data_IF_050593737529
#
_entry.id   IF_050593737529
#
_cell.length_a   1.000
_cell.length_b   1.000
_cell.length_c   1.000
_cell.angle_alpha   90.00
_cell.angle_beta   90.00
_cell.angle_gamma   90.00
#
_symmetry.space_group_name_H-M   'P 1'
#
loop_
_entity.id
_entity.type
_entity.pdbx_description
1 polymer ?
#
# COMPACT_ATOMS: atom_id res chain seq x y z
N UNK A 1 -0.57 -22.88 25.81
CA UNK A 1 -0.87 -22.39 24.92
C UNK A 1 0.42 -22.52 23.89
N UNK A 2 0.29 -22.61 22.60
CA UNK A 2 0.76 -23.48 21.99
C UNK A 2 1.32 -22.79 20.62
N UNK A 3 2.54 -22.24 20.10
CA UNK A 3 2.28 -21.65 18.97
C UNK A 3 1.47 -21.61 17.79
N UNK A 4 1.07 -23.03 17.59
CA UNK A 4 0.62 -23.40 16.29
C UNK A 4 -1.28 -22.79 16.66
N UNK A 5 -1.85 -22.63 18.06
CA UNK A 5 -3.04 -22.31 18.53
C UNK A 5 -2.91 -20.73 18.38
N UNK A 6 -1.66 -19.70 18.30
CA UNK A 6 -1.27 -18.40 18.36
C UNK A 6 -1.13 -18.03 16.90
N UNK A 7 -0.81 -18.65 15.72
CA UNK A 7 -0.88 -19.13 14.04
C UNK A 7 -2.44 -18.94 13.80
N UNK A 8 -3.30 -19.85 14.56
CA UNK A 8 -4.67 -19.93 14.30
C UNK A 8 -5.58 -18.95 14.49
N UNK A 9 -5.88 -18.22 15.96
CA UNK A 9 -5.73 -16.95 16.05
C UNK A 9 -5.57 -15.81 15.59
N UNK A 10 -4.32 -15.53 15.41
CA UNK A 10 -4.12 -14.43 14.15
C UNK A 10 -4.28 -14.51 13.07
N UNK A 11 -4.33 -15.46 12.16
CA UNK A 11 -4.76 -16.10 11.19
C UNK A 11 -6.76 -15.83 10.94
N UNK A 12 -7.28 -16.09 12.07
CA UNK A 12 -9.23 -15.50 12.13
C UNK A 12 -9.22 -14.47 12.59
N UNK A 13 -8.36 -13.61 13.26
CA UNK A 13 -8.15 -12.11 13.81
C UNK A 13 -7.95 -10.97 11.96
N UNK A 14 -6.91 -11.53 11.86
CA UNK A 14 -7.01 -10.67 10.18
C UNK A 14 -8.26 -10.93 9.37
N UNK A 15 -8.72 -12.58 8.83
CA UNK A 15 -9.49 -12.80 8.32
C UNK A 15 -11.05 -12.31 8.55
N UNK A 16 -11.31 -12.38 10.05
CA UNK A 16 -12.56 -12.25 10.20
C UNK A 16 -13.65 -12.94 9.79
N UNK A 17 -12.99 -13.92 9.62
CA UNK A 17 -13.79 -15.27 9.25
C UNK A 17 -12.82 -16.77 9.16
N UNK A 18 -13.76 -17.45 10.01
CA UNK A 18 -12.70 -18.98 10.08
C UNK A 18 -12.74 -19.82 8.89
N UNK A 19 -13.37 -19.47 8.05
CA UNK A 19 -13.47 -20.23 6.79
C UNK A 19 -12.21 -20.13 6.02
N UNK A 20 -12.14 -19.06 5.64
CA UNK A 20 -11.02 -18.15 5.18
C UNK A 20 -9.52 -18.22 5.36
N UNK A 21 -9.67 -18.11 7.04
CA UNK A 21 -8.54 -18.39 7.74
C UNK A 21 -8.28 -19.99 7.84
N UNK A 22 -9.07 -21.03 7.64
CA UNK A 22 -8.83 -22.45 7.73
C UNK A 22 -8.55 -22.26 6.12
N UNK A 23 -8.64 -21.79 4.82
CA UNK A 23 -8.42 -21.73 3.69
C UNK A 23 -6.89 -21.08 3.43
N UNK A 24 -6.62 -19.95 3.75
CA UNK A 24 -5.07 -20.03 4.12
C UNK A 24 -4.24 -20.31 5.20
N UNK A 25 -4.87 -21.15 5.92
CA UNK A 25 -3.89 -22.41 6.75
C UNK A 25 -3.74 -23.48 6.06
N UNK A 26 -4.53 -23.94 4.53
CA UNK A 26 -4.69 -25.59 4.31
C UNK A 26 -4.87 -26.33 5.33
N UNK A 27 -6.19 -25.75 6.10
CA UNK A 27 -6.44 -27.00 7.03
C UNK A 27 -8.14 -27.03 7.03
N UNK A 28 -8.89 -27.60 7.30
CA UNK A 28 -10.20 -28.01 7.88
C UNK A 28 -10.50 -26.84 8.81
N UNK A 29 -12.11 -26.20 8.64
CA UNK A 29 -12.56 -25.31 9.79
C UNK A 29 -12.51 -25.56 11.03
N UNK A 30 -12.97 -27.08 11.34
CA UNK A 30 -13.40 -27.42 12.49
C UNK A 30 -12.66 -27.17 13.14
N UNK A 31 -10.53 -27.61 12.78
CA UNK A 31 -9.61 -27.94 12.93
C UNK A 31 -9.08 -26.34 13.83
N UNK A 32 -9.33 -25.35 12.97
CA UNK A 32 -9.60 -24.20 13.70
C UNK A 32 -10.16 -23.62 14.59
N UNK A 33 -11.61 -23.96 14.69
CA UNK A 33 -12.37 -23.50 15.99
C UNK A 33 -12.32 -24.35 16.82
N UNK A 34 -11.64 -26.37 16.88
CA UNK A 34 -11.32 -26.60 18.02
C UNK A 34 -10.47 -26.11 18.71
N UNK A 35 -9.15 -25.76 17.85
CA UNK A 35 -7.40 -24.73 18.41
C UNK A 35 -7.71 -23.54 19.40
N UNK A 36 -8.85 -23.37 18.85
CA UNK A 36 -9.09 -21.64 19.14
C UNK A 36 -9.82 -21.72 20.40
N UNK A 37 -10.99 -22.68 20.29
CA UNK A 37 -11.62 -23.39 21.94
C UNK A 37 -10.71 -23.89 22.75
N UNK A 38 -9.79 -24.13 22.49
CA UNK A 38 -8.79 -24.79 23.09
C UNK A 38 -7.75 -23.73 24.01
N UNK A 39 -7.46 -22.45 23.12
CA UNK A 39 -6.74 -21.65 23.96
C UNK A 39 -7.53 -20.41 24.27
N UNK A 40 -8.68 -20.38 23.88
CA UNK A 40 -9.72 -19.46 25.18
C UNK A 40 -9.90 -20.32 26.16
N UNK A 41 -9.76 -21.54 26.33
CA UNK A 41 -10.18 -22.41 27.82
C UNK A 41 -8.91 -22.19 28.67
N UNK A 42 -7.64 -22.26 28.11
CA UNK A 42 -6.32 -21.96 28.34
C UNK A 42 -5.84 -20.56 29.10
N UNK A 43 -6.85 -20.00 28.15
CA UNK A 43 -6.24 -18.71 28.83
C UNK A 43 -7.52 -17.83 29.41
N UNK A 44 -8.71 -18.34 29.89
CA UNK A 44 -9.74 -18.24 30.92
C UNK A 44 -10.91 -16.54 29.91
N UNK A 45 -10.40 -16.75 29.01
CA UNK A 45 -11.22 -15.93 27.84
C UNK A 45 -11.85 -15.81 26.45
N UNK A 46 -12.72 -15.21 26.17
CA UNK A 46 -13.25 -15.50 24.63
C UNK A 46 -12.38 -14.23 24.06
N UNK A 47 -11.84 -14.86 23.10
CA UNK A 47 -10.87 -14.20 21.74
C UNK A 47 -11.58 -13.91 20.60
N UNK A 48 -13.06 -14.47 20.43
CA UNK A 48 -13.80 -13.91 19.58
C UNK A 48 -15.37 -13.93 19.81
N UNK A 49 -15.92 -12.62 19.38
CA UNK A 49 -17.33 -12.49 19.43
C UNK A 49 -17.74 -13.70 18.25
N UNK A 50 -19.11 -14.26 18.43
CA UNK A 50 -19.12 -15.38 17.49
C UNK A 50 -20.69 -15.29 17.43
N UNK A 51 -20.96 -13.94 16.62
CA UNK A 51 -22.58 -13.89 16.71
C UNK A 51 -22.51 -14.64 15.37
N UNK A 52 -23.80 -15.11 14.90
CA UNK A 52 -24.49 -15.81 13.61
C UNK A 52 -23.75 -14.77 12.49
N UNK A 53 -23.78 -13.41 12.20
CA UNK A 53 -23.43 -12.52 11.19
C UNK A 53 -21.98 -11.93 11.14
N UNK A 54 -21.59 -11.92 12.12
CA UNK A 54 -20.18 -11.45 12.28
C UNK A 54 -18.96 -11.70 13.28
N UNK A 55 -17.97 -12.44 12.78
CA UNK A 55 -16.31 -12.54 13.62
C UNK A 55 -16.04 -11.49 14.39
N UNK A 56 -15.78 -10.82 15.08
CA UNK A 56 -14.91 -9.82 16.04
C UNK A 56 -14.28 -10.12 17.25
N UNK A 57 -13.31 -9.48 17.25
CA UNK A 57 -12.20 -9.69 18.74
C UNK A 57 -13.23 -9.17 19.59
N UNK A 58 -12.92 -9.71 20.59
CA UNK A 58 -13.30 -9.46 22.04
C UNK A 58 -12.35 -8.13 22.58
N UNK A 59 -12.48 -7.58 23.42
CA UNK A 59 -11.33 -6.77 24.46
C UNK A 59 -9.99 -7.55 24.64
N UNK A 60 -10.66 -8.67 25.00
CA UNK A 60 -9.53 -9.86 25.48
C UNK A 60 -8.43 -10.61 23.83
N UNK A 61 -9.37 -10.48 22.69
CA UNK A 61 -8.73 -10.83 21.64
C UNK A 61 -7.41 -9.63 20.86
N UNK A 62 -8.49 -8.42 21.02
CA UNK A 62 -7.47 -7.08 20.73
C UNK A 62 -6.64 -7.00 21.48
N UNK A 63 -5.89 -7.27 22.75
CA UNK A 63 -5.04 -7.54 23.83
C UNK A 63 -3.93 -8.36 23.49
N UNK A 64 -4.32 -9.50 23.21
CA UNK A 64 -3.58 -10.75 22.70
C UNK A 64 -3.09 -10.53 21.54
N UNK A 65 -3.73 -10.32 20.50
CA UNK A 65 -3.19 -10.15 18.87
C UNK A 65 -1.78 -9.59 18.73
N UNK A 66 -1.77 -8.49 19.27
CA UNK A 66 -0.03 -7.65 19.33
C UNK A 66 0.86 -8.57 19.86
N UNK A 67 0.55 -9.30 21.18
CA UNK A 67 1.39 -10.34 21.99
C UNK A 67 1.91 -11.41 21.10
N UNK A 68 0.35 -12.16 20.31
CA UNK A 68 0.43 -13.46 19.76
C UNK A 68 1.56 -12.94 18.51
N UNK A 69 1.72 -11.82 17.56
CA UNK A 69 2.24 -11.50 16.89
C UNK A 69 3.74 -11.06 17.07
N UNK A 70 3.95 -11.02 18.22
CA UNK A 70 5.23 -10.51 18.93
C UNK A 70 5.88 -12.02 19.33
N UNK A 71 4.94 -13.13 19.74
CA UNK A 71 5.97 -14.41 20.35
C UNK A 71 6.14 -15.31 18.70
N UNK A 72 5.11 -14.73 17.91
CA UNK A 72 5.41 -15.74 16.06
C UNK A 72 6.37 -15.13 15.09
N UNK A 73 6.56 -13.83 15.77
CA UNK A 73 7.89 -13.13 14.46
C UNK A 73 8.99 -13.41 15.86
N UNK A 74 9.45 -13.60 16.74
CA UNK A 74 10.43 -14.08 17.64
C UNK A 74 10.40 -15.48 17.52
N UNK A 75 10.25 -16.26 16.79
CA UNK A 75 10.06 -17.82 16.48
C UNK A 75 10.78 -18.04 15.25
N UNK A 76 9.98 -16.81 14.23
CA UNK A 76 10.36 -16.61 13.18
C UNK A 76 11.93 -16.45 12.88
N UNK A 77 12.48 -15.37 13.54
CA UNK A 77 13.66 -15.14 13.89
C UNK A 77 14.81 -15.74 14.52
N UNK A 78 14.60 -16.71 15.43
CA UNK A 78 15.19 -17.43 15.85
C UNK A 78 15.31 -18.59 14.98
N UNK A 79 14.26 -19.10 14.32
CA UNK A 79 15.00 -19.85 13.00
C UNK A 79 15.49 -19.59 11.99
N UNK A 80 15.17 -18.42 11.72
CA UNK A 80 16.74 -17.68 10.88
C UNK A 80 17.81 -17.66 11.21
N UNK A 81 18.13 -17.09 12.12
CA UNK A 81 19.37 -16.91 12.82
C UNK A 81 20.18 -18.42 13.40
N UNK A 82 19.81 -19.35 13.48
CA UNK A 82 20.07 -20.78 13.25
C UNK A 82 19.87 -21.23 11.82
N UNK A 83 19.34 -20.98 10.67
CA UNK A 83 19.87 -21.31 9.50
C UNK A 83 20.69 -20.63 8.82
N UNK A 84 21.34 -19.18 9.55
CA UNK A 84 22.29 -18.52 9.01
C UNK A 84 23.36 -18.89 9.48
N UNK A 85 23.45 -19.23 10.93
CA UNK A 85 24.64 -20.06 11.64
C UNK A 85 24.76 -21.42 10.98
N UNK A 86 23.97 -21.94 10.59
CA UNK A 86 24.65 -23.38 9.58
C UNK A 86 24.99 -23.12 8.32
N UNK A 87 25.01 -21.63 7.76
CA UNK A 87 25.37 -21.99 6.86
C UNK A 87 24.47 -21.61 5.69
N UNK A 88 23.05 -22.28 5.56
CA UNK A 88 22.04 -22.45 5.13
C UNK A 88 21.90 -21.09 4.10
N UNK A 89 20.67 -20.84 3.10
CA UNK A 89 19.98 -19.97 2.11
C UNK A 89 19.71 -18.58 3.19
N UNK A 90 19.93 -17.40 3.03
CA UNK A 90 19.52 -16.25 3.79
C UNK A 90 18.29 -15.93 4.24
N UNK A 91 17.85 -15.90 5.31
CA UNK A 91 16.09 -15.84 5.70
C UNK A 91 15.52 -14.36 4.61
N UNK A 92 14.50 -14.34 4.36
CA UNK A 92 14.12 -13.13 3.17
C UNK A 92 13.87 -12.44 3.66
N UNK A 93 14.33 -11.20 3.36
CA UNK A 93 13.93 -9.48 3.13
C UNK A 93 12.13 -9.46 3.37
N UNK A 94 11.35 -9.51 4.38
CA UNK A 94 10.18 -9.33 4.18
C UNK A 94 9.89 -7.61 4.21
N UNK A 95 9.29 -7.54 3.02
CA UNK A 95 8.78 -5.56 3.06
C UNK A 95 7.16 -5.57 3.02
N UNK A 96 6.74 -4.92 3.82
CA UNK A 96 5.26 -4.89 3.67
C UNK A 96 5.43 -3.69 2.71
N UNK A 97 4.10 -3.91 1.69
CA UNK A 97 3.71 -3.50 0.63
C UNK A 97 2.05 -2.68 0.73
N UNK A 98 1.87 -1.83 -0.63
CA UNK A 98 0.29 -1.51 -0.41
C UNK A 98 0.36 -1.04 -1.98
N UNK A 99 -1.03 -1.07 -2.58
CA UNK A 99 -1.61 -1.34 -4.05
C UNK A 99 -0.87 0.38 -4.45
N UNK A 100 -0.16 -0.11 -5.97
CA UNK A 100 0.10 1.40 -6.60
C UNK A 100 1.14 2.17 -6.20
N UNK A 101 2.34 1.14 -5.58
CA UNK A 101 3.84 1.61 -5.40
C UNK A 101 4.42 1.71 -6.74
N UNK A 102 3.67 0.79 -8.21
CA UNK A 102 3.82 1.13 -9.44
C UNK A 102 5.66 0.77 -9.53
N UNK A 103 6.05 1.56 -11.27
CA UNK A 103 7.69 0.84 -11.12
C UNK A 103 8.41 1.93 -9.86
N UNK A 104 8.43 2.35 -9.07
CA UNK A 104 9.42 2.98 -8.01
C UNK A 104 9.46 1.54 -7.41
N UNK A 105 8.80 0.94 -6.84
CA UNK A 105 9.32 -0.34 -6.30
C UNK A 105 9.57 -1.35 -7.00
N UNK A 106 9.23 -1.78 -8.52
CA UNK A 106 10.17 -2.54 -9.22
C UNK A 106 12.00 -1.92 -9.38
N UNK A 107 11.67 -0.66 -9.64
CA UNK A 107 13.15 -0.03 -9.42
C UNK A 107 14.03 -0.42 -8.12
N UNK A 108 13.61 -0.27 -6.83
CA UNK A 108 13.94 -1.05 -5.94
C UNK A 108 14.73 -2.10 -5.96
N UNK A 109 13.57 -3.03 -6.22
CA UNK A 109 13.65 -4.44 -6.35
C UNK A 109 14.71 -4.83 -6.79
N UNK A 110 15.14 -4.58 -8.14
CA UNK A 110 15.73 -4.75 -9.30
C UNK A 110 16.79 -4.05 -9.10
N UNK A 111 17.40 -2.55 -8.28
CA UNK A 111 18.35 -2.55 -6.97
C UNK A 111 18.74 -3.79 -6.14
N UNK A 112 17.76 -4.08 -5.46
CA UNK A 112 18.11 -5.22 -4.21
C UNK A 112 18.74 -6.29 -5.07
N UNK A 113 18.43 -6.71 -6.42
CA UNK A 113 18.46 -7.77 -6.91
C UNK A 113 20.25 -7.60 -7.10
N UNK A 114 20.88 -6.37 -7.86
CA UNK A 114 21.71 -6.29 -8.25
C UNK A 114 23.04 -6.36 -6.95
N UNK A 115 22.27 -5.64 -5.81
CA UNK A 115 23.65 -5.61 -4.71
C UNK A 115 23.10 -6.48 -4.16
N UNK A 116 22.25 -7.65 -3.86
CA UNK A 116 22.45 -8.78 -3.37
C UNK A 116 21.47 -10.18 -4.23
N UNK A 117 22.26 -10.27 -4.92
CA UNK A 117 21.32 -11.41 -5.62
C UNK A 117 21.13 -12.53 -5.25
N UNK A 118 21.66 -13.23 -4.33
CA UNK A 118 21.88 -14.21 -3.12
C UNK A 118 20.33 -13.84 -2.34
N UNK A 119 19.92 -12.58 -1.81
CA UNK A 119 18.59 -12.22 -0.75
C UNK A 119 17.47 -12.30 -1.18
N UNK A 120 16.84 -13.58 -0.77
CA UNK A 120 15.44 -13.92 -0.85
C UNK A 120 14.21 -12.26 -0.42
N UNK A 121 13.81 -12.03 -1.23
CA UNK A 121 12.54 -10.59 -0.80
C UNK A 121 10.98 -11.60 -0.84
N UNK A 122 10.41 -11.07 -0.39
CA UNK A 122 9.24 -11.37 -0.12
C UNK A 122 8.55 -10.04 0.41
N UNK A 123 7.62 -9.98 -0.67
CA UNK A 123 6.44 -8.64 -0.75
C UNK A 123 5.52 -9.44 0.36
N UNK A 124 4.91 -8.68 1.12
CA UNK A 124 4.13 -9.04 1.87
C UNK A 124 2.90 -7.82 1.67
N UNK A 125 1.43 -7.95 0.90
CA UNK A 125 0.87 -6.80 1.35
C UNK A 125 -0.03 -7.22 2.47
N UNK A 126 -0.07 -5.98 2.91
CA UNK A 126 0.27 -6.21 4.43
C UNK A 126 -0.94 -5.05 4.85
N UNK A 127 -2.41 -5.26 4.61
CA UNK A 127 -3.51 -4.48 5.23
C UNK A 127 -3.50 -3.22 5.19
N UNK A 128 -4.17 -2.31 6.04
CA UNK A 128 -3.86 -1.03 6.36
C UNK A 128 -2.57 -0.42 6.65
N UNK A 129 -2.55 0.90 6.83
CA UNK A 129 -1.23 1.41 7.38
C UNK A 129 -0.88 1.12 8.65
N UNK A 130 -1.90 1.36 9.40
CA UNK A 130 -1.89 1.17 11.06
C UNK A 130 -1.17 -0.63 11.28
N UNK A 131 -1.87 -1.34 10.51
CA UNK A 131 -1.11 -3.17 10.50
C UNK A 131 0.05 -3.50 9.76
N UNK A 132 0.26 -2.27 9.22
CA UNK A 132 1.99 -2.72 8.76
C UNK A 132 2.90 -1.96 9.80
N UNK A 133 2.76 -0.91 10.51
CA UNK A 133 3.15 -0.60 11.35
C UNK A 133 3.39 -1.18 12.65
N UNK A 134 2.28 -1.60 13.33
CA UNK A 134 2.52 -2.91 13.75
C UNK A 134 3.53 -4.03 13.30
N UNK A 135 3.18 -4.26 12.34
CA UNK A 135 4.04 -5.70 12.56
C UNK A 135 5.58 -5.53 11.99
N UNK A 136 5.99 -3.98 11.27
CA UNK A 136 6.82 -3.75 11.59
C UNK A 136 7.78 -3.24 12.73
N UNK A 137 6.87 -2.64 13.54
CA UNK A 137 7.04 -3.02 15.05
C UNK A 137 7.32 -4.28 15.74
N UNK A 138 6.60 -5.20 15.71
CA UNK A 138 6.74 -6.22 16.10
C UNK A 138 8.08 -7.62 15.03
N UNK A 139 8.20 -6.84 14.68
CA UNK A 139 9.66 -7.64 13.61
C UNK A 139 8.54 -9.11 12.64
N UNK A 140 7.31 -8.86 12.43
CA UNK A 140 7.02 -9.69 11.29
C UNK A 140 7.13 -9.14 9.94
N UNK A 141 7.41 -8.19 10.01
CA UNK A 141 7.98 -7.21 8.73
C UNK A 141 9.05 -6.86 9.11
N UNK A 142 10.53 -6.63 8.12
CA UNK A 142 12.06 -6.09 7.86
C UNK A 142 11.92 -4.76 8.08
N UNK A 143 10.84 -4.44 7.29
CA UNK A 143 10.24 -2.73 6.30
C UNK A 143 9.17 -3.09 5.86
N UNK A 144 8.77 -1.56 5.78
CA UNK A 144 7.60 -1.13 5.15
C UNK A 144 7.51 0.04 4.43
N UNK A 145 6.99 0.11 3.38
CA UNK A 145 6.62 1.52 2.35
C UNK A 145 5.07 1.58 3.11
N UNK A 146 5.29 3.30 3.42
CA UNK A 146 3.84 3.72 3.71
C UNK A 146 3.57 5.71 3.30
N UNK A 147 2.59 5.54 3.04
CA UNK A 147 2.38 6.91 1.88
C UNK A 147 1.59 7.86 3.23
N UNK A 148 2.06 9.18 2.94
CA UNK A 148 1.08 10.23 4.24
C UNK A 148 1.97 9.61 5.60
N UNK A 149 1.71 10.73 6.74
CA UNK A 149 2.05 10.40 8.06
C UNK A 149 2.17 9.11 8.71
N UNK A 150 3.19 9.22 8.88
CA UNK A 150 3.49 7.71 9.90
C UNK A 150 3.14 8.37 11.36
N UNK A 151 2.46 8.10 12.03
CA UNK A 151 2.11 8.22 13.43
C UNK A 151 3.37 7.55 14.25
N UNK A 152 3.91 7.60 15.52
CA UNK A 152 4.80 6.74 15.92
C UNK A 152 4.11 5.96 16.98
N UNK A 153 3.06 6.96 17.85
CA UNK A 153 2.64 6.46 18.62
C UNK A 153 3.43 5.21 20.04
N UNK A 154 4.75 5.65 19.86
CA UNK A 154 5.61 4.98 20.61
C UNK A 154 5.87 3.68 19.99
N UNK A 155 5.84 3.03 19.32
CA UNK A 155 5.87 1.98 18.31
C UNK A 155 7.39 1.94 18.28
N UNK A 156 8.60 2.59 18.38
CA UNK A 156 10.14 2.61 18.56
C UNK A 156 10.30 2.71 17.24
N UNK A 157 9.73 3.31 15.96
CA UNK A 157 9.77 2.93 14.66
C UNK A 157 10.95 4.33 14.03
N UNK A 158 11.56 3.87 13.34
CA UNK A 158 12.14 4.64 12.22
C UNK A 158 12.24 5.00 10.72
N UNK A 159 11.65 5.76 10.76
CA UNK A 159 10.97 6.74 9.71
C UNK A 159 12.10 7.63 8.48
N UNK A 160 12.26 6.78 7.41
CA UNK A 160 12.88 7.50 5.89
C UNK A 160 11.73 7.99 5.16
N UNK A 161 12.14 9.21 4.99
CA UNK A 161 11.55 10.31 3.65
C UNK A 161 12.32 9.63 2.23
N UNK A 162 11.15 8.69 1.25
CA UNK A 162 11.53 8.58 -0.14
C UNK A 162 11.51 9.36 -0.91
N UNK A 163 10.35 9.20 -1.25
CA UNK A 163 9.72 9.86 -2.84
C UNK A 163 8.46 10.49 -2.57
N UNK A 164 7.94 11.35 -3.51
CA UNK A 164 6.35 12.17 -3.30
C UNK A 164 5.69 11.12 -4.25
N UNK A 165 4.60 10.37 -4.10
CA UNK A 165 3.75 9.75 -5.37
C UNK A 165 2.69 10.61 -5.68
N UNK A 166 2.49 11.26 -6.67
CA UNK A 166 2.03 11.79 -7.12
C UNK A 166 0.07 11.02 -7.21
N UNK A 167 -0.63 12.08 -7.14
CA UNK A 167 -1.95 11.78 -7.04
C UNK A 167 -2.76 12.02 -8.54
N UNK A 168 -3.75 11.09 -9.60
CA UNK A 168 -4.03 12.00 -10.51
C UNK A 168 -5.64 11.63 -10.62
N UNK A 169 -6.59 12.26 -11.20
CA UNK A 169 -7.84 12.34 -11.44
C UNK A 169 -7.99 11.43 -12.52
N UNK A 170 -8.88 10.11 -12.18
CA UNK A 170 -9.29 8.97 -13.26
C UNK A 170 -10.86 9.31 -13.75
N UNK A 171 -10.80 10.48 -15.08
CA UNK A 171 -11.94 10.79 -15.33
C UNK A 171 -12.73 10.15 -16.59
N UNK A 172 -13.96 10.26 -17.38
CA UNK A 172 -14.86 9.67 -18.21
C UNK A 172 -13.78 10.19 -19.40
N UNK A 173 -13.43 9.54 -20.52
CA UNK A 173 -12.31 10.12 -21.44
C UNK A 173 -13.49 11.03 -22.74
N UNK A 174 -14.97 10.33 -22.21
CA UNK A 174 -15.62 11.27 -23.52
C UNK A 174 -15.98 12.90 -22.41
N UNK A 175 -16.08 12.99 -21.53
CA UNK A 175 -16.51 14.26 -20.56
C UNK A 175 -15.18 15.46 -20.71
N UNK A 176 -15.80 16.40 -20.95
CA UNK A 176 -15.26 18.01 -21.59
C UNK A 176 -13.88 17.85 -20.64
N UNK A 177 -13.68 17.81 -19.52
CA UNK A 177 -12.88 17.61 -18.48
C UNK A 177 -11.49 16.90 -19.30
N UNK A 178 -11.56 16.05 -19.51
CA UNK A 178 -10.92 15.16 -20.18
C UNK A 178 -9.75 15.63 -21.27
N UNK A 179 -10.47 17.05 -21.77
CA UNK A 179 -9.37 17.96 -22.67
C UNK A 179 -8.84 18.96 -22.14
N UNK A 180 -8.92 19.12 -21.02
CA UNK A 180 -8.09 20.09 -19.95
C UNK A 180 -6.77 19.56 -19.54
N UNK A 181 -5.82 20.01 -19.58
CA UNK A 181 -4.37 19.74 -19.52
C UNK A 181 -3.75 18.84 -17.22
N UNK A 182 -5.31 19.88 -17.05
CA UNK A 182 -5.40 19.85 -15.55
C UNK A 182 -6.74 19.30 -14.84
N UNK A 183 -6.56 18.90 -13.76
CA UNK A 183 -8.22 18.75 -13.76
C UNK A 183 -8.25 19.84 -12.51
N UNK A 184 -8.97 20.70 -11.99
CA UNK A 184 -9.34 21.26 -10.80
C UNK A 184 -10.48 20.66 -10.01
N UNK A 185 -10.55 21.34 -8.59
CA UNK A 185 -11.77 20.93 -8.22
C UNK A 185 -13.06 21.28 -8.72
N UNK A 186 -12.62 22.82 -9.12
CA UNK A 186 -14.33 22.99 -9.49
C UNK A 186 -14.59 22.50 -10.53
N UNK A 187 -13.94 22.05 -11.60
CA UNK A 187 -14.33 21.02 -12.58
C UNK A 187 -15.27 19.52 -12.43
N UNK A 188 -14.38 19.13 -10.90
CA UNK A 188 -14.29 17.61 -10.88
C UNK A 188 -15.72 17.60 -9.78
N UNK A 189 -16.18 18.85 -8.92
CA UNK A 189 -16.95 19.29 -8.10
C UNK A 189 -18.36 18.51 -8.54
N UNK A 190 -19.27 18.84 -9.25
CA UNK A 190 -20.25 18.66 -10.28
C UNK A 190 -20.18 17.21 -10.51
N UNK A 191 -18.99 16.39 -10.63
CA UNK A 191 -19.26 14.34 -10.94
C UNK A 191 -18.86 14.28 -9.41
N UNK A 192 -19.80 12.59 -9.50
CA UNK A 192 -19.59 11.97 -8.64
C UNK A 192 -18.41 11.22 -8.21
N UNK A 193 -17.74 12.14 -7.18
CA UNK A 193 -16.45 11.12 -6.46
C UNK A 193 -16.91 9.80 -5.73
N UNK A 194 -16.02 8.61 -6.56
CA UNK A 194 -16.00 6.92 -6.40
C UNK A 194 -14.47 7.39 -5.31
N UNK A 195 -14.52 7.42 -4.18
CA UNK A 195 -13.41 6.88 -3.16
C UNK A 195 -13.53 6.32 -2.49
N UNK A 196 -12.02 5.20 -2.07
CA UNK A 196 -12.20 3.92 -1.02
C UNK A 196 -12.57 4.40 0.21
N UNK A 197 -12.84 3.35 0.98
CA UNK A 197 -13.33 3.95 2.35
C UNK A 197 -12.21 4.37 3.20
N UNK A 198 -12.18 4.95 4.05
CA UNK A 198 -10.99 6.13 4.88
C UNK A 198 -10.42 5.02 5.72
N UNK A 199 -10.75 3.85 6.03
CA UNK A 199 -10.37 2.48 7.03
C UNK A 199 -9.45 1.82 6.00
N UNK A 200 -9.31 1.99 4.35
CA UNK A 200 -8.81 1.09 3.42
C UNK A 200 -7.67 1.68 2.97
N UNK A 201 -7.33 3.55 2.67
CA UNK A 201 -6.54 4.48 3.06
C UNK A 201 -6.61 5.68 3.24
N UNK A 202 -6.44 6.02 4.65
CA UNK A 202 -6.86 7.23 5.32
C UNK A 202 -6.21 8.26 4.81
N UNK A 203 -4.83 7.89 4.43
CA UNK A 203 -4.11 9.01 4.20
C UNK A 203 -4.07 9.98 2.54
N UNK A 204 -4.96 9.00 1.67
CA UNK A 204 -5.51 9.37 -0.10
C UNK A 204 -6.84 10.11 0.53
N UNK A 205 -8.17 9.58 1.27
CA UNK A 205 -8.70 10.20 1.52
C UNK A 205 -9.15 11.13 2.37
N UNK A 206 -8.12 11.46 3.13
CA UNK A 206 -8.23 12.68 3.92
C UNK A 206 -6.83 14.06 3.24
N UNK A 207 -6.59 13.40 2.43
CA UNK A 207 -5.71 14.32 1.02
C UNK A 207 -6.79 14.96 0.41
N UNK A 208 -7.49 14.11 -0.46
CA UNK A 208 -8.60 14.55 -1.43
C UNK A 208 -9.83 15.71 -0.78
N UNK A 209 -10.47 14.65 0.24
CA UNK A 209 -11.25 15.67 1.02
C UNK A 209 -10.53 16.78 1.40
N UNK A 210 -9.53 16.87 2.00
CA UNK A 210 -9.38 18.50 2.41
C UNK A 210 -8.94 19.28 1.72
N UNK A 211 -8.31 18.63 0.00
CA UNK A 211 -8.30 19.57 -1.03
C UNK A 211 -9.04 20.24 -1.25
N UNK A 212 -10.25 19.15 -1.30
CA UNK A 212 -11.78 19.83 -1.86
C UNK A 212 -12.21 20.94 -0.91
N UNK A 213 -11.89 20.69 0.54
CA UNK A 213 -12.45 22.01 1.53
C UNK A 213 -11.44 23.08 1.73
N UNK A 214 -10.19 22.85 1.38
CA UNK A 214 -9.35 24.20 1.18
C UNK A 214 -9.52 24.86 -0.74
N UNK A 215 -10.61 24.37 -1.75
CA UNK A 215 -10.65 25.02 -2.90
C UNK A 215 -12.16 25.48 -2.39
N UNK A 216 -12.68 25.27 -1.31
CA UNK A 216 -13.94 25.95 -0.99
C UNK A 216 -15.35 25.07 -1.72
N UNK A 217 -15.17 23.63 -2.23
CA UNK A 217 -15.58 22.88 -3.16
C UNK A 217 -16.25 22.15 -2.20
N UNK A 218 -17.04 21.08 -2.42
CA UNK A 218 -17.73 19.53 -1.92
C UNK A 218 -17.73 19.08 -3.24
N UNK A 219 -17.35 17.78 -3.25
CA UNK A 219 -17.64 16.69 -4.36
C UNK A 219 -18.58 16.01 -3.92
N UNK A 220 -19.65 16.14 -5.62
CA UNK A 220 -20.74 15.21 -5.40
C UNK A 220 -20.85 13.78 -5.04
N UNK A 221 -21.94 13.31 -4.23
CA UNK A 221 -22.39 12.38 -3.86
C UNK A 221 -21.81 11.09 -5.03
N UNK A 222 -21.19 10.03 -4.94
CA UNK A 222 -21.86 8.67 -5.81
C UNK A 222 -21.39 7.31 -5.42
N UNK A 223 -21.73 6.41 -6.21
CA UNK A 223 -21.91 5.00 -5.88
C UNK A 223 -20.45 4.88 -5.60
N UNK A 224 -20.07 3.78 -4.37
CA UNK A 224 -19.06 3.74 -3.49
C UNK A 224 -17.96 2.92 -4.76
N UNK A 225 -16.93 3.21 -4.22
CA UNK A 225 -15.76 2.46 -4.64
C UNK A 225 -15.90 1.17 -4.82
N UNK A 226 -15.37 0.52 -5.16
CA UNK A 226 -15.48 -0.99 -5.47
C UNK A 226 -13.76 -1.53 -5.59
N UNK A 227 -13.39 -2.94 -6.50
CA UNK A 227 -11.99 -2.82 -6.94
C UNK A 227 -11.96 -1.91 -7.81
N UNK A 228 -10.45 -1.29 -8.34
CA UNK A 228 -10.43 -0.14 -9.13
C UNK A 228 -10.52 -1.08 -10.51
N UNK A 229 -10.53 -1.81 -11.19
CA UNK A 229 -10.73 -2.41 -12.32
C UNK A 229 -12.41 -1.83 -12.45
N UNK A 230 -13.14 -2.18 -11.33
CA UNK A 230 -14.58 -2.41 -11.86
C UNK A 230 -15.66 -0.68 -11.68
N UNK A 231 -14.54 0.11 -10.80
CA UNK A 231 -14.78 1.27 -10.58
C UNK A 231 -14.49 2.15 -12.07
N UNK A 232 -13.18 2.05 -12.52
CA UNK A 232 -12.93 2.72 -13.86
C UNK A 232 -14.04 1.80 -15.05
N UNK A 233 -14.64 0.92 -15.26
CA UNK A 233 -14.87 0.18 -15.97
C UNK A 233 -16.84 1.30 -15.53
N UNK A 234 -16.96 1.60 -13.93
CA UNK A 234 -18.45 2.12 -14.25
C UNK A 234 -17.73 3.90 -14.37
N UNK A 235 -16.74 4.25 -14.11
CA UNK A 235 -16.48 6.20 -15.00
C UNK A 235 -16.20 5.77 -15.77
N UNK A 236 -16.24 5.12 -16.95
CA UNK A 236 -16.09 4.92 -18.58
C UNK A 236 -17.44 4.78 -19.06
N UNK A 237 -18.41 4.16 -18.50
CA UNK A 237 -19.79 3.92 -18.59
C UNK A 237 -20.43 5.02 -18.19
N UNK A 238 -20.86 5.42 -17.08
CA UNK A 238 -21.71 6.22 -16.63
C UNK A 238 -21.35 7.73 -17.09
N UNK A 239 -20.45 7.98 -17.20
CA UNK A 239 -20.24 9.22 -17.97
C UNK A 239 -19.94 10.69 -16.63
N UNK A 240 -20.55 9.98 -15.76
CA UNK A 240 -20.87 11.32 -14.62
C UNK A 240 -20.30 11.19 -13.30
N UNK A 241 -19.21 9.92 -13.59
CA UNK A 241 -18.28 9.71 -12.23
C UNK A 241 -17.06 9.98 -12.68
N UNK A 242 -16.16 9.84 -11.49
CA UNK A 242 -14.79 10.28 -11.50
C UNK A 242 -14.07 9.45 -10.01
N UNK A 243 -12.93 8.56 -9.95
CA UNK A 243 -11.89 8.90 -9.12
C UNK A 243 -10.74 9.35 -8.99
N UNK A 244 -9.65 8.86 -7.98
CA UNK A 244 -8.73 9.64 -7.68
C UNK A 244 -7.77 8.02 -7.34
N UNK A 245 -6.64 8.11 -7.71
CA UNK A 245 -5.30 7.08 -7.88
C UNK A 245 -3.94 7.91 -7.93
N UNK A 246 -3.23 6.96 -7.41
CA UNK A 246 -1.93 7.24 -7.70
C UNK A 246 -1.19 7.26 -9.19
N UNK A 247 -0.33 8.30 -9.60
CA UNK A 247 0.08 8.21 -10.85
C UNK A 247 0.72 6.88 -11.26
N UNK A 248 1.79 6.74 -10.49
CA UNK A 248 2.58 5.06 -11.07
C UNK A 248 1.45 4.00 -11.20
N UNK A 249 0.25 4.27 -10.77
CA UNK A 249 -0.63 3.28 -10.90
C UNK A 249 -1.23 3.20 -12.12
N UNK A 250 -1.82 4.89 -12.40
CA UNK A 250 -2.41 4.62 -13.70
C UNK A 250 -1.74 4.35 -15.01
N UNK A 251 -0.14 4.89 -15.09
CA UNK A 251 0.82 4.81 -16.14
C UNK A 251 0.57 2.98 -16.61
N UNK A 252 0.35 2.36 -15.62
CA UNK A 252 0.21 0.34 -15.73
C UNK A 252 -1.21 0.51 -16.29
N UNK A 253 -1.99 1.25 -16.56
CA UNK A 253 -3.62 0.99 -16.95
C UNK A 253 -3.41 1.47 -17.98
N UNK A 254 -3.82 0.77 -19.13
CA UNK A 254 -4.28 1.09 -20.85
C UNK A 254 -5.71 1.51 -20.68
N UNK A 255 -6.72 1.98 -20.35
CA UNK A 255 -8.25 1.92 -20.29
C UNK A 255 -8.11 3.08 -22.00
N UNK A 256 -9.00 2.92 -22.80
CA UNK A 256 -9.81 3.98 -23.78
C UNK A 256 -11.46 4.40 -23.59
N UNK A 257 -11.55 4.22 -22.31
CA UNK A 257 -12.65 4.91 -21.84
C UNK A 257 -12.74 5.83 -20.33
N UNK A 258 -11.06 5.76 -19.57
CA UNK A 258 -10.97 6.76 -18.77
C UNK A 258 -9.41 7.27 -19.14
N UNK A 259 -9.64 8.55 -18.81
CA UNK A 259 -8.43 9.62 -18.94
C UNK A 259 -7.78 9.86 -17.06
N UNK A 260 -6.17 9.70 -17.38
CA UNK A 260 -6.22 10.27 -16.41
C UNK A 260 -5.59 11.78 -16.14
N UNK A 261 -5.61 12.46 -15.17
CA UNK A 261 -5.22 13.55 -15.32
C UNK A 261 -4.57 14.39 -14.22
N UNK A 262 -3.88 15.16 -14.48
CA UNK A 262 -2.90 15.43 -13.19
C UNK A 262 -3.53 16.42 -12.69
N UNK A 263 -3.42 16.68 -10.87
CA UNK A 263 -4.50 17.83 -10.63
C UNK A 263 -3.35 19.14 -10.98
N UNK A 264 -4.04 20.72 -10.95
CA UNK A 264 -3.37 21.62 -11.25
C UNK A 264 -2.27 21.99 -10.38
N UNK A 265 -1.22 22.75 -10.96
CA UNK A 265 0.10 22.93 -9.60
C UNK A 265 -0.28 23.72 -8.57
N UNK A 266 0.45 23.43 -7.68
CA UNK A 266 2.00 22.23 -7.51
C UNK A 266 1.01 20.85 -7.07
N UNK A 267 0.24 20.62 -7.84
CA UNK A 267 -0.33 18.73 -7.87
C UNK A 267 -1.00 18.63 -6.27
N UNK A 268 -1.74 17.33 -6.58
CA UNK A 268 -1.73 16.64 -5.44
C UNK A 268 -0.58 15.24 -4.87
N UNK A 269 -0.14 15.18 -3.99
CA UNK A 269 0.69 13.88 -3.79
C UNK A 269 1.13 13.56 -2.16
N UNK A 270 1.32 12.46 -1.91
CA UNK A 270 1.40 11.92 -0.90
C UNK A 270 3.55 11.32 -0.70
N UNK A 271 3.73 12.09 0.32
CA UNK A 271 5.25 11.42 0.71
C UNK A 271 5.40 9.80 0.95
N UNK A 272 6.13 9.25 0.46
CA UNK A 272 6.05 7.94 0.73
C UNK A 272 7.38 7.67 1.26
N UNK A 273 6.76 6.91 2.53
CA UNK A 273 8.50 6.76 3.72
C UNK A 273 8.61 5.31 3.57
N UNK A 274 9.94 5.01 4.29
CA UNK A 274 10.38 3.25 4.30
C UNK A 274 10.34 3.25 6.22
N UNK A 275 9.44 2.64 6.33
CA UNK A 275 9.51 2.22 8.07
C UNK A 275 10.28 1.54 7.85
N UNK A 276 11.36 1.33 9.11
CA UNK A 276 11.55 0.15 10.23
C UNK A 276 11.76 -0.03 11.69
N UNK A 277 12.06 -1.19 12.09
CA UNK A 277 12.13 -1.05 13.63
C UNK A 277 12.97 -0.17 14.28
N UNK A 278 13.01 0.18 15.11
CA UNK A 278 14.36 1.07 15.69
C UNK A 278 15.14 -0.02 16.98
N UNK A 279 14.56 -0.70 17.28
CA UNK A 279 15.02 -1.93 18.16
C UNK A 279 14.86 -3.00 17.58
N UNK A 280 14.37 -3.52 16.43
CA UNK A 280 14.81 -4.47 15.61
C UNK A 280 15.37 -4.07 14.61
N UNK A 281 16.47 -3.99 14.35
CA UNK A 281 17.29 -3.07 12.99
C UNK A 281 17.24 -4.66 12.31
N UNK A 282 16.14 -4.27 10.81
CA UNK A 282 16.54 -5.25 10.03
C UNK A 282 18.23 -5.39 9.51
N UNK A 283 19.02 -6.54 9.43
CA UNK A 283 20.29 -6.84 8.90
C UNK A 283 20.87 -5.93 7.31
N UNK A 284 19.56 -5.94 6.47
CA UNK A 284 19.91 -5.19 5.14
C UNK A 284 19.23 -4.07 5.17
N UNK A 285 18.45 -3.47 6.24
CA UNK A 285 18.64 -1.70 6.21
C UNK A 285 19.36 -0.81 5.34
N UNK A 286 20.80 -0.92 5.76
CA UNK A 286 21.90 0.31 4.95
C UNK A 286 21.88 -0.39 2.84
N UNK A 287 21.89 -1.90 2.68
CA UNK A 287 21.16 -2.40 1.75
C UNK A 287 19.96 -1.63 1.11
N UNK A 288 18.60 -2.11 1.34
CA UNK A 288 17.43 -1.26 1.34
C UNK A 288 17.30 -0.28 1.16
N UNK A 289 18.25 0.35 1.80
CA UNK A 289 18.40 2.13 1.49
C UNK A 289 19.04 2.14 0.68
N UNK A 290 20.47 1.94 0.16
CA UNK A 290 20.94 1.69 -1.02
C UNK A 290 19.96 1.61 -2.09
N UNK A 291 19.54 0.66 -2.08
CA UNK A 291 18.51 0.48 -2.95
C UNK A 291 17.18 1.77 -3.51
N UNK A 292 16.93 1.70 -2.55
CA UNK A 292 15.58 2.73 -2.36
C UNK A 292 16.40 4.54 -3.03
N UNK A 293 17.93 4.76 -2.38
CA UNK A 293 18.68 6.09 -2.66
C UNK A 293 19.30 5.74 -4.50
N UNK A 294 19.35 4.48 -4.98
CA UNK A 294 20.01 4.54 -6.24
C UNK A 294 18.58 4.72 -7.31
N UNK A 295 17.45 3.75 -6.71
CA UNK A 295 15.85 3.68 -7.11
C UNK A 295 16.34 5.23 -7.66
N UNK A 296 15.70 6.10 -6.69
CA UNK A 296 15.75 7.82 -6.36
C UNK A 296 16.16 8.68 -7.84
N UNK A 297 18.14 8.47 -7.75
CA UNK A 297 18.47 9.01 -8.46
C UNK A 297 18.56 8.35 -10.20
N UNK A 298 17.95 7.23 -10.62
CA UNK A 298 17.86 6.88 -12.26
C UNK A 298 16.24 7.68 -12.25
N UNK A 299 15.48 8.02 -11.60
CA UNK A 299 14.16 8.96 -11.58
C UNK A 299 14.41 10.24 -12.13
N UNK A 300 15.45 10.87 -11.60
CA UNK A 300 16.10 12.23 -12.42
C UNK A 300 16.52 11.84 -13.63
N UNK A 301 17.76 11.06 -13.56
CA UNK A 301 18.33 10.69 -14.59
C UNK A 301 17.22 11.02 -16.33
N UNK A 302 15.90 9.96 -15.69
CA UNK A 302 15.14 9.72 -17.35
C UNK A 302 14.33 10.60 -17.57
N UNK A 303 13.93 11.77 -16.55
CA UNK A 303 13.25 13.15 -16.41
C UNK A 303 13.42 14.11 -17.04
N UNK A 304 14.84 14.36 -17.36
CA UNK A 304 15.80 15.23 -18.07
C UNK A 304 15.75 14.99 -19.57
N UNK A 305 15.47 13.54 -19.87
CA UNK A 305 16.14 13.42 -21.59
C UNK A 305 14.81 13.16 -21.85
N UNK A 306 13.37 13.13 -21.31
CA UNK A 306 12.28 13.91 -22.03
C UNK A 306 11.84 14.84 -22.00
N UNK A 307 12.73 16.20 -21.60
CA UNK A 307 12.34 17.26 -21.30
C UNK A 307 13.35 17.93 -22.57
N UNK A 308 14.41 16.92 -22.94
CA UNK A 308 15.29 17.40 -24.30
C UNK A 308 15.06 17.58 -25.54
N UNK A 309 14.22 16.14 -25.90
CA UNK A 309 13.87 15.78 -27.09
C UNK A 309 12.69 16.61 -27.55
N UNK A 310 11.84 17.43 -26.89
CA UNK A 310 10.62 17.84 -26.95
C UNK A 310 11.24 19.55 -27.57
N UNK A 311 12.29 19.98 -27.05
CA UNK A 311 12.38 21.07 -27.37
C UNK A 311 13.24 21.20 -29.28
N UNK A 312 13.78 20.01 -29.17
CA UNK A 312 14.22 20.02 -30.81
C UNK A 312 13.35 19.91 -31.79
N UNK A 313 12.40 19.38 -31.39
CA UNK A 313 11.32 18.87 -32.92
C UNK A 313 10.11 20.42 -32.81
N UNK A 314 10.75 21.63 -32.68
CA UNK A 314 9.73 23.19 -32.80
C UNK A 314 10.57 23.96 -33.62
N UNK A 315 11.96 23.82 -33.54
CA UNK A 315 12.79 24.45 -34.79
C UNK A 315 12.79 24.22 -36.14
N UNK A 316 12.23 22.71 -36.49
CA UNK A 316 12.47 22.31 -37.62
C UNK A 316 11.33 22.99 -38.52
N UNK A 317 10.51 23.09 -37.84
CA UNK A 317 9.15 23.67 -39.44
C UNK A 317 8.88 25.34 -39.48
N UNK A 318 9.96 26.09 -39.67
CA UNK A 318 9.72 27.21 -39.72
C UNK A 318 10.86 27.55 -41.03
N UNK A 319 10.98 27.37 -42.27
CA UNK A 319 12.00 27.50 -43.04
C UNK A 319 11.09 26.93 -44.38
N UNK A 320 10.19 27.23 -44.88
CA UNK A 320 10.54 26.82 -46.49
C UNK A 320 8.92 27.77 -46.79
N UNK A 321 8.76 28.97 -46.73
CA UNK A 321 7.85 29.69 -48.42
C UNK A 321 8.47 30.69 -48.50
N UNK A 322 9.64 31.36 -49.03
CA UNK A 322 9.12 32.11 -50.30
C UNK A 322 10.45 31.47 -51.02
N UNK A 323 9.72 31.85 -52.50
CA UNK A 323 10.62 31.88 -53.47
C UNK A 323 9.19 31.10 -54.92
#
# INVERSE_FOLDING_TARGET
>A
MELRQLEYFVAVAEELHFGRAAERLHIGQPAVSQQLRRLERELDAELFDRSPRHVRLTPAGEALLPQARDVLAAVARARSAVAEAAGARPAPLRIGTSSGLGERLEMVLDELLRLAPDLPVELVMAGPTPDRLDRVADGSLDAAFVRGAVPDEGRGLRVVQLWRDEVVAAVPARHAIAQAPYATFAALAPLGLRLTERRNNPALVDLIVGAFHAAGCEPASSNPYTRLADTLAAIGADGGSYTVMYAARAEQIRNRRVAFLPFEPPGLGLMTHLVVSRSRPTPHFSLLMQACELAMSGDIASSDDVSSDNASSRDASSGDQES
#
